data_IF_457687234577
#
_entry.id   IF_457687234577
#
_cell.length_a   1.000
_cell.length_b   1.000
_cell.length_c   1.000
_cell.angle_alpha   90.00
_cell.angle_beta   90.00
_cell.angle_gamma   90.00
#
_symmetry.space_group_name_H-M   'P 1'
#
loop_
_entity.id
_entity.type
_entity.pdbx_description
1 polymer ?
#
# COMPACT_ATOMS: atom_id res chain seq x y z
N UNK A 1 15.80 7.33 9.82
CA UNK A 1 14.65 5.79 11.07
C UNK A 1 13.18 6.29 10.99
N UNK A 2 12.42 7.50 10.78
CA UNK A 2 11.15 7.07 10.82
C UNK A 2 10.63 6.34 9.93
N UNK A 3 10.94 6.57 8.51
CA UNK A 3 10.18 5.78 7.26
C UNK A 3 10.43 4.02 7.86
N UNK A 4 11.41 3.73 8.38
CA UNK A 4 11.38 2.26 8.96
C UNK A 4 10.74 2.15 10.04
N UNK A 5 10.77 2.84 10.86
CA UNK A 5 9.77 2.54 11.96
C UNK A 5 8.21 2.29 11.47
N UNK A 6 8.10 3.22 10.79
CA UNK A 6 6.74 3.56 9.95
C UNK A 6 6.28 2.34 8.98
N UNK A 7 7.24 1.44 8.28
CA UNK A 7 6.75 0.74 7.51
C UNK A 7 6.63 -0.70 8.48
N UNK A 8 7.56 -0.46 9.51
CA UNK A 8 7.19 -2.14 10.55
C UNK A 8 5.76 -1.93 11.22
N UNK A 9 5.17 -0.66 11.73
CA UNK A 9 4.04 -0.33 12.54
C UNK A 9 2.98 -0.48 11.58
N UNK A 10 2.93 -0.28 10.05
CA UNK A 10 1.94 -0.76 9.06
C UNK A 10 1.75 -1.79 8.77
N UNK A 11 3.35 -2.54 8.57
CA UNK A 11 3.08 -3.93 8.71
C UNK A 11 2.66 -4.62 9.74
N UNK A 12 3.20 -4.40 10.76
CA UNK A 12 2.77 -5.26 11.85
C UNK A 12 1.01 -5.10 11.94
N UNK A 13 0.34 -3.30 11.67
CA UNK A 13 -1.19 -3.25 11.86
C UNK A 13 -1.58 -3.95 10.56
N UNK A 14 -1.54 -3.93 9.55
CA UNK A 14 -1.50 -4.63 7.94
C UNK A 14 -1.61 -6.02 8.61
N UNK A 15 -0.65 -7.05 9.27
CA UNK A 15 -0.59 -8.54 9.22
C UNK A 15 -1.78 -8.99 10.58
N UNK A 16 -2.22 -7.71 11.48
CA UNK A 16 -3.11 -7.81 12.41
C UNK A 16 -4.37 -7.68 11.82
N UNK A 17 -4.88 -6.97 11.16
CA UNK A 17 -6.30 -7.13 10.37
C UNK A 17 -6.54 -8.11 9.34
N UNK A 18 -5.42 -8.55 8.69
CA UNK A 18 -5.34 -9.33 7.87
C UNK A 18 -5.68 -10.85 8.18
N UNK A 19 -5.22 -11.20 9.75
CA UNK A 19 -5.52 -12.20 10.65
C UNK A 19 -6.66 -12.44 11.03
N UNK A 20 -7.21 -11.39 11.67
CA UNK A 20 -8.78 -10.92 11.96
C UNK A 20 -9.71 -11.32 10.82
N UNK A 21 -9.29 -10.39 10.15
CA UNK A 21 -9.97 -10.47 8.70
C UNK A 21 -10.33 -12.34 8.09
N UNK A 22 -9.15 -13.11 8.48
CA UNK A 22 -9.44 -14.33 7.67
C UNK A 22 -10.10 -15.05 8.93
N UNK A 23 -10.03 -14.96 10.20
CA UNK A 23 -10.65 -15.69 11.41
C UNK A 23 -12.03 -15.19 11.06
N UNK A 24 -12.53 -14.71 10.76
CA UNK A 24 -13.98 -13.98 11.05
C UNK A 24 -14.44 -14.30 9.96
N UNK A 25 -14.22 -14.11 8.62
CA UNK A 25 -14.19 -15.50 7.39
C UNK A 25 -14.24 -17.28 7.94
N UNK A 26 -13.12 -17.09 8.48
CA UNK A 26 -13.16 -18.50 9.14
C UNK A 26 -14.58 -19.34 10.04
N UNK A 27 -14.86 -18.47 10.81
CA UNK A 27 -15.89 -18.20 11.65
C UNK A 27 -17.40 -18.56 10.67
N UNK A 28 -17.18 -17.32 10.46
CA UNK A 28 -18.64 -17.84 9.31
C UNK A 28 -19.22 -18.48 8.83
N UNK A 29 -17.35 -19.22 7.69
CA UNK A 29 -17.59 -20.94 7.29
C UNK A 29 -17.81 -21.99 7.81
N UNK A 30 -17.50 -21.73 9.48
CA UNK A 30 -17.92 -23.20 10.39
C UNK A 30 -18.84 -22.96 10.73
N UNK A 31 -19.29 -21.45 11.30
CA UNK A 31 -20.75 -21.58 11.67
C UNK A 31 -21.82 -22.23 10.40
N UNK A 32 -21.71 -22.22 9.22
CA UNK A 32 -22.75 -22.58 8.24
C UNK A 32 -22.70 -24.13 7.89
N UNK A 33 -21.45 -24.32 7.81
CA UNK A 33 -21.44 -25.99 8.30
C UNK A 33 -21.78 -26.41 8.96
N UNK A 34 -22.12 -25.94 10.38
CA UNK A 34 -22.73 -26.67 11.19
C UNK A 34 -24.49 -26.32 11.53
N UNK A 35 -24.82 -25.27 10.73
CA UNK A 35 -26.01 -24.74 10.75
C UNK A 35 -26.37 -26.33 9.35
N UNK A 36 -25.71 -26.60 8.17
CA UNK A 36 -25.64 -27.54 7.40
C UNK A 36 -26.53 -28.39 7.88
N UNK A 37 -25.67 -29.32 8.93
CA UNK A 37 -25.12 -30.38 9.13
C UNK A 37 -26.05 -31.05 10.01
N UNK A 38 -27.07 -29.68 10.80
CA UNK A 38 -28.09 -30.19 11.45
C UNK A 38 -29.23 -30.41 10.56
N UNK A 39 -29.28 -29.01 9.33
CA UNK A 39 -30.51 -29.21 9.01
C UNK A 39 -30.78 -30.42 8.08
N UNK A 40 -29.48 -31.67 8.19
CA UNK A 40 -29.17 -32.67 7.23
C UNK A 40 -29.69 -34.01 7.99
N UNK A 41 -29.21 -33.48 9.50
CA UNK A 41 -29.68 -34.58 10.65
C UNK A 41 -30.84 -34.36 11.26
N UNK A 42 -32.10 -33.59 10.85
CA UNK A 42 -33.12 -33.53 10.96
C UNK A 42 -33.95 -34.37 9.81
N UNK A 43 -33.98 -34.04 8.56
CA UNK A 43 -34.27 -34.89 7.35
C UNK A 43 -34.34 -36.46 7.74
N UNK A 44 -32.78 -36.64 7.75
CA UNK A 44 -32.78 -38.30 8.49
C UNK A 44 -33.76 -38.92 9.51
N UNK A 45 -33.59 -37.80 10.47
CA UNK A 45 -34.56 -38.50 11.14
C UNK A 45 -36.53 -38.99 10.88
N UNK A 46 -37.11 -37.56 10.03
CA UNK A 46 -38.04 -37.73 9.40
C UNK A 46 -38.32 -38.63 8.74
N UNK A 47 -37.14 -39.15 7.68
CA UNK A 47 -37.56 -40.37 6.69
C UNK A 47 -37.24 -41.47 7.91
N UNK A 48 -37.07 -41.65 8.99
CA UNK A 48 -36.97 -42.91 10.01
C UNK A 48 -37.85 -43.31 10.73
N UNK A 49 -39.55 -42.51 10.64
CA UNK A 49 -40.91 -42.38 11.79
C UNK A 49 -41.87 -43.00 10.71
N UNK A 50 -41.07 -43.17 9.34
CA UNK A 50 -42.30 -43.98 7.89
C UNK A 50 -42.76 -45.03 7.99
N UNK A 51 -42.15 -46.10 8.72
CA UNK A 51 -41.88 -47.61 8.52
C UNK A 51 -43.51 -48.47 9.11
N UNK A 52 -44.38 -48.58 8.15
CA UNK A 52 -45.94 -49.40 8.39
C UNK A 52 -45.59 -50.24 9.15
N UNK A 53 -45.68 -50.51 9.74
CA UNK A 53 -46.37 -51.71 10.85
C UNK A 53 -47.59 -52.72 10.22
N UNK A 54 -46.77 -53.88 9.75
CA UNK A 54 -47.95 -54.76 9.23
C UNK A 54 -48.55 -55.47 10.72
N UNK A 55 -49.97 -55.37 10.50
CA UNK A 55 -50.98 -56.61 11.19
C UNK A 55 -52.06 -56.07 10.37
N UNK A 56 -52.68 -57.24 9.60
CA UNK A 56 -53.80 -57.68 9.05
C UNK A 56 -55.17 -57.37 10.23
N UNK A 57 -56.23 -57.55 10.13
CA UNK A 57 -57.26 -58.48 10.05
C UNK A 57 -58.38 -57.47 9.48
N UNK A 58 -59.42 -58.08 8.40
CA UNK A 58 -60.84 -57.76 8.60
C UNK A 58 -61.87 -57.19 8.07
N UNK A 59 -61.65 -57.62 6.76
CA UNK A 59 -63.45 -57.10 6.16
C UNK A 59 -64.82 -57.20 6.71
N UNK A 60 -65.77 -56.59 6.78
CA UNK A 60 -66.82 -56.46 5.47
C UNK A 60 -67.17 -55.19 5.10
N UNK A 61 -67.31 -55.71 3.56
CA UNK A 61 -68.59 -55.32 2.57
C UNK A 61 -69.29 -53.81 3.17
N UNK A 62 -70.10 -52.83 1.92
CA UNK A 62 -70.70 -53.23 1.04
C UNK A 62 -71.17 -51.87 0.03
N UNK A 63 -70.97 -51.68 -1.11
CA UNK A 63 -72.41 -50.93 -2.07
C UNK A 63 -71.57 -49.81 -2.83
N UNK A 64 -71.31 -50.28 -4.53
CA UNK A 64 -71.66 -49.53 -5.08
C UNK A 64 -72.51 -48.05 -5.54
N UNK A 65 -71.81 -47.48 -6.21
CA UNK A 65 -72.81 -46.74 -7.75
C UNK A 65 -72.19 -46.16 -8.55
N UNK A 66 -73.10 -46.71 -9.98
CA UNK A 66 -72.24 -46.48 -11.49
C UNK A 66 -73.05 -44.97 -11.90
N UNK A 67 -72.44 -44.69 -12.58
CA UNK A 67 -73.03 -43.94 -13.16
C UNK A 67 -72.64 -42.99 -14.72
N UNK A 68 -72.86 -43.90 -15.45
CA UNK A 68 -72.23 -43.14 -17.09
C UNK A 68 -72.62 -42.02 -17.29
N UNK A 69 -71.53 -41.09 -18.24
CA UNK A 69 -72.44 -40.70 -19.57
C UNK A 69 -71.38 -40.77 -20.45
N UNK A 70 -71.73 -41.19 -22.13
CA UNK A 70 -70.33 -41.30 -23.53
C UNK A 70 -70.65 -40.07 -23.91
N UNK A 71 -70.05 -40.06 -25.29
CA UNK A 71 -70.19 -39.58 -26.33
C UNK A 71 -69.43 -39.94 -27.40
N UNK A 72 -69.90 -40.74 -28.69
CA UNK A 72 -69.10 -41.57 -29.35
C UNK A 72 -69.41 -40.57 -30.45
N UNK A 73 -67.84 -40.58 -31.49
CA UNK A 73 -67.94 -41.04 -32.71
C UNK A 73 -67.18 -41.02 -33.67
N UNK A 74 -66.89 -42.28 -34.50
CA UNK A 74 -65.68 -42.70 -35.08
C UNK A 74 -65.41 -41.93 -36.92
N UNK A 75 -64.05 -42.31 -37.22
CA UNK A 75 -64.19 -42.84 -38.71
C UNK A 75 -63.11 -43.82 -38.91
N UNK A 76 -62.81 -44.43 -40.36
CA UNK A 76 -62.29 -46.03 -39.99
C UNK A 76 -61.46 -45.79 -41.52
N UNK A 77 -60.25 -46.49 -41.43
CA UNK A 77 -59.59 -46.49 -42.57
C UNK A 77 -58.18 -46.73 -42.28
N UNK A 78 -57.12 -47.32 -42.74
CA UNK A 78 -57.41 -49.02 -43.39
C UNK A 78 -55.96 -48.83 -43.76
N UNK A 79 -55.25 -50.11 -43.60
CA UNK A 79 -53.77 -50.48 -44.28
C UNK A 79 -52.32 -50.16 -43.47
N UNK A 80 -52.25 -51.25 -42.52
CA UNK A 80 -50.80 -51.75 -42.35
C UNK A 80 -49.01 -51.24 -43.17
N UNK A 81 -48.12 -51.53 -42.76
CA UNK A 81 -47.44 -51.42 -41.51
C UNK A 81 -45.62 -50.96 -41.66
N UNK A 82 -44.97 -51.23 -40.60
CA UNK A 82 -43.46 -51.10 -40.34
C UNK A 82 -42.87 -50.70 -41.19
N UNK A 83 -42.11 -49.48 -40.82
CA UNK A 83 -40.35 -49.40 -40.39
C UNK A 83 -40.25 -48.30 -39.16
N UNK A 84 -39.29 -48.45 -38.56
CA UNK A 84 -38.30 -47.45 -37.84
C UNK A 84 -39.27 -46.75 -36.89
N UNK A 85 -38.81 -47.24 -35.52
CA UNK A 85 -38.15 -47.10 -34.26
C UNK A 85 -38.64 -47.21 -33.37
N UNK A 86 -37.30 -48.56 -32.90
CA UNK A 86 -37.32 -48.72 -31.21
C UNK A 86 -36.86 -47.55 -30.61
N UNK A 87 -37.99 -47.11 -29.92
CA UNK A 87 -37.80 -45.98 -29.14
C UNK A 87 -37.57 -46.42 -27.97
N UNK A 88 -36.42 -46.66 -27.78
CA UNK A 88 -35.93 -46.44 -26.01
C UNK A 88 -36.13 -45.39 -24.93
N UNK A 89 -37.25 -45.73 -24.61
CA UNK A 89 -37.67 -44.93 -22.82
C UNK A 89 -36.28 -45.05 -22.74
N UNK A 90 -36.20 -43.59 -22.71
CA UNK A 90 -34.68 -42.80 -21.66
C UNK A 90 -35.85 -42.29 -20.72
N UNK A 91 -35.02 -43.74 -20.01
CA UNK A 91 -35.70 -43.48 -18.17
C UNK A 91 -34.98 -42.28 -17.80
N UNK A 92 -36.27 -41.26 -16.99
CA UNK A 92 -35.65 -40.36 -16.81
C UNK A 92 -34.84 -40.53 -15.38
N UNK A 93 -33.37 -40.30 -15.07
CA UNK A 93 -32.48 -40.63 -14.18
C UNK A 93 -33.43 -40.10 -13.61
N UNK A 94 -33.83 -40.42 -12.49
CA UNK A 94 -34.54 -39.68 -10.94
C UNK A 94 -33.33 -39.69 -10.36
N UNK A 95 -32.53 -38.46 -10.15
CA UNK A 95 -31.69 -37.89 -9.31
C UNK A 95 -32.16 -39.15 -7.85
N UNK A 96 -31.45 -39.90 -7.09
CA UNK A 96 -31.67 -39.88 -5.93
C UNK A 96 -31.55 -38.81 -4.83
N UNK A 97 -32.69 -38.87 -3.74
CA UNK A 97 -32.86 -37.51 -3.27
C UNK A 97 -31.58 -37.04 -2.48
N UNK A 98 -30.58 -38.15 -2.33
CA UNK A 98 -29.08 -38.01 -1.53
C UNK A 98 -28.23 -37.26 -2.60
N UNK A 99 -28.36 -37.55 -3.71
CA UNK A 99 -27.74 -36.99 -4.87
C UNK A 99 -27.94 -35.48 -5.19
N UNK A 100 -29.41 -35.16 -5.29
CA UNK A 100 -30.06 -33.94 -5.35
C UNK A 100 -29.30 -33.27 -3.53
N UNK A 101 -29.47 -33.37 -3.00
CA UNK A 101 -29.22 -32.50 -1.67
C UNK A 101 -27.35 -32.57 -1.32
N UNK A 102 -26.60 -33.42 -2.32
CA UNK A 102 -25.33 -33.22 -2.07
C UNK A 102 -25.20 -32.22 -3.03
N UNK A 103 -26.50 -32.21 -4.27
CA UNK A 103 -25.80 -30.61 -5.24
C UNK A 103 -26.01 -29.64 -4.80
N UNK A 104 -27.03 -29.81 -4.24
CA UNK A 104 -27.81 -28.01 -3.65
C UNK A 104 -26.53 -28.16 -2.08
N UNK A 105 -25.96 -28.95 -1.63
CA UNK A 105 -24.93 -28.39 -0.62
C UNK A 105 -23.43 -28.04 -0.61
N UNK A 106 -23.61 -28.87 -2.26
CA UNK A 106 -22.15 -28.07 -3.05
C UNK A 106 -22.39 -26.60 -3.63
N UNK A 107 -23.57 -26.23 -4.07
CA UNK A 107 -24.50 -24.92 -4.38
C UNK A 107 -23.81 -23.98 -3.41
N UNK A 108 -24.74 -24.37 -1.92
CA UNK A 108 -24.45 -23.30 -1.10
C UNK A 108 -22.95 -23.48 -0.91
N UNK A 109 -22.16 -24.36 -0.62
CA UNK A 109 -20.97 -24.04 0.05
C UNK A 109 -20.14 -22.82 -0.98
N UNK A 110 -20.78 -23.01 -2.37
CA UNK A 110 -19.78 -22.46 -3.37
C UNK A 110 -20.21 -20.69 -3.41
N UNK A 111 -21.90 -20.28 -2.80
CA UNK A 111 -22.05 -19.44 -2.85
C UNK A 111 -21.65 -18.59 -1.72
N UNK A 112 -21.33 -19.57 -0.65
CA UNK A 112 -20.90 -19.04 0.91
C UNK A 112 -19.24 -18.56 0.45
N UNK A 113 -18.20 -19.14 -0.59
CA UNK A 113 -16.85 -19.27 -0.76
C UNK A 113 -17.30 -18.09 -1.48
N UNK A 114 -18.02 -17.61 -2.65
CA UNK A 114 -17.53 -16.23 -3.09
C UNK A 114 -18.04 -15.03 -1.89
N UNK A 115 -19.10 -15.29 -1.66
CA UNK A 115 -19.36 -14.37 -0.43
C UNK A 115 -18.24 -13.96 0.45
N UNK A 116 -17.83 -14.64 1.09
CA UNK A 116 -16.40 -14.67 1.34
C UNK A 116 -15.34 -13.97 0.93
N UNK A 117 -15.01 -14.41 -0.20
CA UNK A 117 -14.01 -13.48 -1.33
C UNK A 117 -14.51 -12.78 -1.26
N UNK A 118 -15.59 -12.25 -1.42
CA UNK A 118 -16.28 -10.53 -1.36
C UNK A 118 -15.59 -9.70 0.05
N UNK A 119 -15.83 -10.60 0.56
CA UNK A 119 -15.38 -9.77 2.41
C UNK A 119 -14.39 -9.59 2.32
N UNK A 120 -13.11 -10.57 2.14
CA UNK A 120 -12.08 -10.61 2.02
C UNK A 120 -11.04 -9.16 1.07
N UNK A 121 -12.11 -9.44 -0.30
CA UNK A 121 -11.74 -8.10 -0.90
C UNK A 121 -12.20 -6.80 -0.47
N UNK A 122 -13.54 -6.55 0.01
CA UNK A 122 -13.67 -5.01 0.99
C UNK A 122 -12.64 -5.04 1.96
N UNK A 123 -12.05 -5.67 2.40
CA UNK A 123 -10.95 -5.47 3.45
C UNK A 123 -9.59 -4.86 3.07
N UNK A 124 -9.43 -5.58 1.79
CA UNK A 124 -7.65 -5.33 1.19
C UNK A 124 -8.18 -4.17 0.84
N UNK A 125 -9.65 -3.75 -0.16
CA UNK A 125 -9.56 -2.24 -0.60
C UNK A 125 -9.60 -1.28 0.29
N UNK A 126 -9.72 -2.04 1.43
CA UNK A 126 -9.81 -0.63 2.63
C UNK A 126 -8.43 -0.93 3.72
N UNK A 127 -8.02 -1.70 3.13
CA UNK A 127 -6.50 -1.35 3.63
C UNK A 127 -5.70 -0.40 2.80
N UNK A 128 -5.55 -0.96 1.53
CA UNK A 128 -4.92 0.14 0.18
C UNK A 128 -5.81 1.36 0.85
N UNK A 129 -6.68 1.64 0.81
CA UNK A 129 -7.27 3.05 1.35
C UNK A 129 -6.44 3.47 2.12
N UNK A 130 -6.62 2.55 3.58
CA UNK A 130 -5.59 2.99 4.65
C UNK A 130 -4.19 3.70 4.14
N UNK A 131 -3.81 2.55 3.95
CA UNK A 131 -1.94 2.89 3.25
C UNK A 131 -1.85 4.35 2.16
N UNK A 132 -3.06 4.75 1.53
CA UNK A 132 -3.26 5.73 0.29
C UNK A 132 -3.23 7.08 1.52
N UNK A 133 -4.40 7.06 2.29
CA UNK A 133 -4.66 8.05 3.29
C UNK A 133 -3.60 8.56 3.67
N UNK A 134 -2.71 7.56 4.74
CA UNK A 134 -1.50 7.90 5.72
C UNK A 134 -0.43 8.52 5.01
N UNK A 135 0.16 7.94 3.49
CA UNK A 135 0.90 8.52 2.67
C UNK A 135 0.67 9.97 2.44
N UNK A 136 -0.46 9.96 2.26
CA UNK A 136 -1.46 11.45 1.44
C UNK A 136 -0.71 12.59 2.57
N UNK A 137 -1.80 11.92 4.03
CA UNK A 137 -1.96 12.72 4.70
C UNK A 137 -0.86 13.30 5.42
N UNK A 138 0.58 12.35 5.51
CA UNK A 138 2.16 12.33 6.14
C UNK A 138 2.90 13.29 4.60
N UNK A 139 2.36 13.61 3.45
CA UNK A 139 2.81 14.77 2.91
C UNK A 139 2.58 15.50 2.53
N UNK A 140 1.03 15.57 2.61
CA UNK A 140 0.29 16.89 2.75
C UNK A 140 1.08 17.93 3.97
N UNK A 141 1.02 17.31 5.11
CA UNK A 141 1.59 17.66 6.45
C UNK A 141 2.91 18.36 6.38
N UNK A 142 4.26 17.21 4.88
CA UNK A 142 5.27 18.52 5.06
C UNK A 142 5.21 19.61 4.03
N UNK A 143 3.69 19.28 3.00
CA UNK A 143 3.65 20.47 2.52
C UNK A 143 3.25 21.71 2.89
N UNK A 144 2.00 21.70 3.98
CA UNK A 144 1.82 22.91 4.62
C UNK A 144 2.75 23.13 5.82
N UNK A 145 3.77 22.31 5.93
CA UNK A 145 4.96 22.81 6.88
C UNK A 145 5.64 23.89 5.75
N UNK A 146 6.55 23.14 5.40
CA UNK A 146 6.96 24.26 3.88
C UNK A 146 6.07 25.31 3.40
N UNK A 147 4.83 25.42 3.32
CA UNK A 147 4.21 26.77 2.93
C UNK A 147 4.00 27.46 3.52
N UNK A 148 3.33 27.38 4.86
CA UNK A 148 3.97 28.21 5.92
C UNK A 148 4.75 29.01 6.17
N UNK A 149 5.95 27.95 5.95
CA UNK A 149 7.40 28.79 6.44
C UNK A 149 7.58 30.02 5.19
N UNK A 150 7.08 29.48 3.96
CA UNK A 150 7.30 30.18 2.72
C UNK A 150 6.27 31.90 3.09
N UNK A 151 4.88 31.62 3.70
CA UNK A 151 4.38 32.63 3.82
C UNK A 151 4.55 33.70 4.78
N UNK A 152 4.90 33.11 5.42
CA UNK A 152 5.62 33.94 7.21
C UNK A 152 6.49 35.31 6.90
N UNK A 153 7.72 34.37 5.63
CA UNK A 153 8.16 35.34 5.21
C UNK A 153 7.72 37.02 4.55
N UNK A 154 7.02 36.69 3.81
CA UNK A 154 6.23 38.08 3.64
C UNK A 154 4.99 38.44 4.29
N UNK A 155 5.02 37.81 5.76
CA UNK A 155 3.91 38.37 6.68
C UNK A 155 4.72 39.19 7.62
N UNK A 156 5.89 38.75 8.07
CA UNK A 156 7.05 39.49 9.11
C UNK A 156 7.51 40.25 8.57
N UNK A 157 8.02 40.14 7.09
CA UNK A 157 8.05 41.62 6.39
C UNK A 157 7.27 42.91 6.14
N UNK A 158 5.85 42.92 6.51
CA UNK A 158 4.87 43.91 6.69
C UNK A 158 5.03 44.54 8.30
N UNK A 159 5.11 43.80 9.33
CA UNK A 159 5.55 44.28 10.57
C UNK A 159 6.78 44.19 10.88
N UNK A 160 7.50 45.15 10.60
CA UNK A 160 8.62 45.92 11.47
C UNK A 160 7.72 46.56 12.55
N UNK A 161 7.57 45.94 13.67
CA UNK A 161 7.39 46.30 14.83
C UNK A 161 6.47 45.55 16.08
N UNK A 162 7.61 44.91 16.69
CA UNK A 162 7.25 44.32 17.87
C UNK A 162 7.92 43.28 18.03
N UNK A 163 8.90 43.17 19.35
CA UNK A 163 9.20 41.87 20.06
C UNK A 163 8.14 41.34 20.63
N UNK A 164 7.85 40.13 21.07
CA UNK A 164 6.99 39.28 21.71
C UNK A 164 7.38 37.76 21.77
N UNK A 165 8.14 37.79 22.97
CA UNK A 165 7.96 36.19 23.33
C UNK A 165 6.22 35.59 23.82
N UNK A 166 6.52 34.54 23.27
CA UNK A 166 5.35 33.66 23.64
C UNK A 166 4.20 33.77 22.99
N UNK A 167 3.94 32.34 22.73
CA UNK A 167 2.73 31.95 22.37
C UNK A 167 2.01 31.48 21.30
N UNK A 168 2.98 31.34 19.64
CA UNK A 168 2.37 30.87 18.80
C UNK A 168 2.90 29.69 17.80
N UNK A 169 2.83 28.67 17.26
CA UNK A 169 3.39 27.34 17.07
C UNK A 169 5.06 27.82 16.57
N UNK A 170 6.24 27.23 17.01
CA UNK A 170 7.57 27.77 16.96
C UNK A 170 7.75 27.55 15.16
N UNK A 171 7.27 28.56 14.35
CA UNK A 171 7.48 28.42 13.09
C UNK A 171 8.73 29.44 12.59
N UNK A 172 9.56 28.66 12.93
CA UNK A 172 11.12 28.40 12.55
C UNK A 172 11.24 28.03 11.17
N UNK A 173 12.73 28.87 10.27
CA UNK A 173 12.75 28.46 9.35
C UNK A 173 13.08 27.30 9.44
N UNK A 174 12.24 26.13 7.96
CA UNK A 174 12.74 24.69 7.90
C UNK A 174 14.22 24.35 7.34
N UNK A 175 15.05 25.09 6.63
CA UNK A 175 16.30 24.76 7.13
C UNK A 175 17.21 25.86 6.85
N UNK A 176 18.57 25.46 7.39
CA UNK A 176 19.41 26.53 7.72
C UNK A 176 20.58 26.20 7.01
N UNK A 177 20.88 27.30 6.23
CA UNK A 177 22.53 27.33 5.37
C UNK A 177 23.52 27.86 5.81
N UNK A 178 24.53 27.97 5.36
CA UNK A 178 25.71 28.70 5.90
C UNK A 178 26.17 29.70 4.67
N UNK A 179 26.07 31.15 4.98
CA UNK A 179 26.79 31.79 3.95
C UNK A 179 28.35 31.74 3.96
N UNK A 180 28.95 31.31 2.34
CA UNK A 180 30.37 31.35 2.58
C UNK A 180 31.21 32.48 1.78
N UNK A 181 31.76 33.22 2.05
CA UNK A 181 32.65 34.08 1.13
C UNK A 181 33.52 33.11 0.01
N UNK A 182 33.17 33.02 -1.03
CA UNK A 182 34.23 32.29 -2.24
C UNK A 182 34.87 33.25 -3.09
N UNK A 183 35.41 34.26 -2.64
CA UNK A 183 36.28 35.26 -3.40
C UNK A 183 36.48 34.92 -4.61
N UNK A 184 35.48 36.17 -5.60
CA UNK A 184 34.85 37.12 -5.19
C UNK A 184 32.78 36.83 -4.80
N UNK A 185 32.69 35.79 -4.88
CA UNK A 185 31.01 35.11 -4.72
C UNK A 185 30.97 34.86 -3.61
N UNK A 186 29.15 35.43 -3.72
CA UNK A 186 28.98 35.22 -1.76
C UNK A 186 28.27 33.87 -2.11
N UNK A 187 27.87 32.80 -1.73
CA UNK A 187 27.54 31.75 -1.94
C UNK A 187 26.91 30.80 -0.26
N UNK A 188 25.85 30.41 -0.58
CA UNK A 188 25.24 29.35 0.32
C UNK A 188 25.43 27.83 0.51
N UNK A 189 25.60 27.23 1.89
CA UNK A 189 26.51 26.14 1.75
C UNK A 189 25.48 25.29 2.67
N UNK A 190 24.59 24.36 2.59
CA UNK A 190 24.71 23.54 1.44
C UNK A 190 23.71 24.50 0.14
N UNK A 191 23.99 23.98 -1.02
CA UNK A 191 23.44 24.96 -1.97
C UNK A 191 22.12 24.87 -1.90
N UNK A 192 21.26 25.51 -2.79
CA UNK A 192 19.62 25.65 -2.26
C UNK A 192 19.33 24.43 -3.33
N UNK A 193 19.79 24.11 -4.21
CA UNK A 193 19.50 22.54 -5.19
C UNK A 193 19.61 21.25 -3.92
N UNK A 194 20.71 21.35 -3.19
CA UNK A 194 20.89 20.25 -2.34
C UNK A 194 19.90 19.94 -1.22
N UNK A 195 19.42 21.48 -0.83
CA UNK A 195 18.20 21.20 -0.04
C UNK A 195 17.12 21.13 -0.43
N UNK A 196 16.92 21.54 -1.83
CA UNK A 196 15.73 20.65 -2.65
C UNK A 196 15.75 19.50 -2.92
N UNK A 197 16.63 19.10 -3.09
CA UNK A 197 17.20 17.46 -3.25
C UNK A 197 16.69 16.54 -1.93
N UNK A 198 17.28 16.77 -0.83
CA UNK A 198 16.94 16.61 0.14
C UNK A 198 15.90 16.34 0.69
N UNK A 199 15.03 17.43 0.27
CA UNK A 199 13.12 17.45 0.33
C UNK A 199 12.79 16.41 -0.40
N UNK A 200 12.99 16.59 -1.82
CA UNK A 200 12.82 15.17 -2.52
C UNK A 200 12.69 14.13 -2.26
N UNK A 201 14.12 13.72 -1.78
CA UNK A 201 14.63 12.18 -1.33
C UNK A 201 13.43 12.29 -0.03
N UNK A 202 13.08 13.05 1.00
CA UNK A 202 12.72 12.70 2.36
C UNK A 202 10.79 12.06 1.53
N UNK A 203 10.42 13.47 0.70
CA UNK A 203 9.27 12.29 0.11
C UNK A 203 9.23 11.04 -0.56
N UNK A 204 10.17 10.84 -1.18
CA UNK A 204 10.28 9.96 -1.73
C UNK A 204 10.40 8.57 -0.73
N UNK A 205 11.09 8.94 0.50
CA UNK A 205 11.28 7.77 1.45
C UNK A 205 9.60 7.56 1.86
N UNK A 206 9.04 8.80 2.20
CA UNK A 206 7.47 8.53 3.02
C UNK A 206 6.69 8.17 1.91
N UNK A 207 6.87 7.82 0.23
CA UNK A 207 5.98 7.39 -0.24
C UNK A 207 6.71 5.28 -0.96
N UNK A 208 8.13 5.09 -0.13
CA UNK A 208 8.56 4.24 -0.41
C UNK A 208 8.31 3.34 0.69
N UNK A 209 7.95 3.73 1.77
CA UNK A 209 7.10 3.07 3.14
C UNK A 209 6.22 2.18 2.83
N UNK A 210 5.61 2.45 1.77
CA UNK A 210 4.85 1.11 1.47
C UNK A 210 5.23 0.34 0.60
N UNK A 211 6.73 -0.40 0.08
CA UNK A 211 7.33 -1.25 -0.19
C UNK A 211 7.31 -2.52 0.58
N UNK A 212 7.85 -1.98 2.14
CA UNK A 212 8.17 -2.99 3.22
C UNK A 212 6.89 -3.35 3.72
N UNK A 213 5.24 -3.12 3.41
CA UNK A 213 4.30 -3.58 4.01
C UNK A 213 3.59 -4.71 2.96
N UNK A 214 3.93 -5.83 3.39
CA UNK A 214 3.73 -6.78 2.61
C UNK A 214 2.25 -6.94 1.80
N UNK A 215 1.57 -6.88 1.04
CA UNK A 215 0.22 -7.25 0.27
C UNK A 215 -0.46 -8.75 0.56
N UNK A 216 -1.63 -8.69 1.31
CA UNK A 216 -2.79 -9.93 1.45
C UNK A 216 -2.68 -10.28 0.58
N UNK A 217 -2.84 -12.11 0.52
CA UNK A 217 -3.30 -12.53 0.35
C UNK A 217 -4.60 -12.55 -0.58
N UNK A 218 -5.05 -12.47 -1.81
CA UNK A 218 -6.08 -12.54 -2.11
C UNK A 218 -6.98 -14.01 -2.19
N UNK A 219 -6.49 -14.59 -1.75
CA UNK A 219 -7.52 -16.05 -1.44
C UNK A 219 -7.74 -16.10 0.01
N UNK A 220 -8.84 -16.41 0.21
CA UNK A 220 -8.72 -16.81 1.66
C UNK A 220 -8.31 -18.01 2.57
N UNK A 221 -7.44 -17.99 3.58
CA UNK A 221 -6.40 -19.18 3.96
C UNK A 221 -7.54 -20.42 3.90
N UNK A 222 -8.83 -20.12 4.38
CA UNK A 222 -9.65 -21.17 4.76
C UNK A 222 -9.76 -21.83 2.93
N UNK A 223 -10.44 -21.39 2.05
CA UNK A 223 -10.01 -22.14 0.64
C UNK A 223 -8.81 -22.88 0.50
N UNK A 224 -7.84 -22.02 0.62
CA UNK A 224 -6.67 -22.76 0.34
C UNK A 224 -6.12 -23.92 1.32
N UNK A 225 -6.98 -23.98 2.61
CA UNK A 225 -7.31 -25.63 2.97
C UNK A 225 -8.00 -26.43 2.55
N UNK A 226 -9.06 -25.81 2.10
CA UNK A 226 -10.24 -26.93 1.14
C UNK A 226 -9.65 -27.38 0.05
N UNK A 227 -8.89 -26.46 -0.26
CA UNK A 227 -8.67 -26.79 -1.69
C UNK A 227 -7.37 -28.16 -1.78
N UNK A 228 -6.19 -27.68 -0.65
CA UNK A 228 -5.49 -28.76 -0.11
C UNK A 228 -5.48 -29.96 0.23
N UNK A 229 -7.01 -30.21 1.15
CA UNK A 229 -7.44 -31.17 1.79
C UNK A 229 -8.04 -32.06 0.61
N UNK A 230 -8.96 -31.60 -0.44
CA UNK A 230 -9.48 -32.00 -1.31
C UNK A 230 -8.32 -32.88 -2.56
N UNK A 231 -7.26 -32.42 -2.40
CA UNK A 231 -6.25 -32.52 -3.12
C UNK A 231 -5.74 -34.04 -2.54
N UNK A 232 -5.00 -33.48 -1.25
CA UNK A 232 -4.94 -34.69 -0.43
C UNK A 232 -5.82 -36.01 -0.19
N UNK A 233 -6.94 -35.68 -0.14
CA UNK A 233 -8.07 -36.68 0.02
C UNK A 233 -7.93 -37.46 -1.62
N UNK A 234 -8.19 -36.74 -2.60
CA UNK A 234 -7.82 -37.56 -4.16
C UNK A 234 -6.76 -38.09 -4.05
N UNK A 235 -5.70 -37.80 -3.69
CA UNK A 235 -4.28 -38.30 -4.10
C UNK A 235 -4.32 -39.77 -3.00
N UNK A 236 -5.23 -39.82 -1.55
CA UNK A 236 -5.24 -40.48 -0.93
C UNK A 236 -6.55 -41.99 -1.18
N UNK A 237 -7.20 -41.46 -1.98
CA UNK A 237 -8.46 -42.33 -2.56
C UNK A 237 -7.90 -43.14 -3.89
N UNK A 238 -6.66 -42.23 -4.49
CA UNK A 238 -6.24 -42.75 -5.77
C UNK A 238 -4.89 -43.75 -5.38
N UNK A 239 -4.76 -43.81 -3.86
CA UNK A 239 -3.63 -44.45 -3.33
C UNK A 239 -4.56 -45.51 -2.68
N UNK A 240 -5.75 -45.54 -2.30
CA UNK A 240 -6.14 -46.44 -2.01
C UNK A 240 -7.04 -47.69 -2.53
N UNK A 241 -7.39 -47.46 -3.76
CA UNK A 241 -8.02 -47.69 -5.31
C UNK A 241 -6.45 -48.98 -5.44
N UNK A 242 -5.14 -47.84 -5.72
CA UNK A 242 -4.42 -48.83 -5.99
C UNK A 242 -4.04 -50.58 -4.95
N UNK A 243 -3.82 -49.61 -3.64
CA UNK A 243 -3.82 -50.74 -2.94
C UNK A 243 -4.92 -52.03 -2.43
N UNK A 244 -6.57 -51.67 -3.23
CA UNK A 244 -6.63 -53.17 -3.32
C UNK A 244 -6.89 -53.86 -4.30
N UNK A 245 -5.50 -53.93 -5.09
CA UNK A 245 -5.50 -54.44 -6.38
C UNK A 245 -3.76 -54.90 -6.27
N UNK A 246 -3.15 -55.28 -5.36
CA UNK A 246 -1.87 -56.06 -5.05
C UNK A 246 -1.87 -57.15 -4.29
N UNK A 247 -2.62 -58.66 -4.86
CA UNK A 247 -1.88 -59.88 -3.85
C UNK A 247 -0.41 -60.37 -4.68
N UNK A 248 0.10 -61.09 -3.77
CA UNK A 248 1.42 -61.53 -4.03
C UNK A 248 3.00 -60.81 -4.55
N UNK A 249 3.91 -60.86 -3.31
CA UNK A 249 5.36 -61.84 -3.11
C UNK A 249 6.07 -60.52 -4.58
N UNK A 250 7.34 -60.25 -3.78
CA UNK A 250 8.35 -60.32 -3.95
C UNK A 250 9.73 -59.59 -3.44
N UNK A 251 10.56 -60.10 -2.60
CA UNK A 251 11.46 -59.10 -2.01
C UNK A 251 12.60 -58.89 -2.83
N UNK A 252 13.11 -57.47 -2.89
CA UNK A 252 14.55 -56.87 -3.22
C UNK A 252 15.51 -55.66 -3.33
N UNK A 253 15.44 -55.07 -1.93
CA UNK A 253 16.65 -54.19 -2.13
C UNK A 253 17.47 -53.09 -2.83
N UNK A 254 17.45 -52.23 -2.97
CA UNK A 254 18.27 -51.65 -3.08
C UNK A 254 18.36 -49.58 -2.70
N UNK A 255 18.74 -48.85 -1.84
CA UNK A 255 19.56 -48.11 -1.77
C UNK A 255 19.88 -46.18 -2.67
N UNK A 256 19.90 -45.37 -2.26
CA UNK A 256 21.13 -44.45 -2.43
C UNK A 256 20.26 -42.78 -3.08
N UNK A 257 19.69 -42.09 -2.47
CA UNK A 257 20.36 -40.88 -2.49
C UNK A 257 19.40 -39.22 -2.74
N UNK A 258 19.29 -38.55 -2.09
CA UNK A 258 18.29 -37.29 -2.87
C UNK A 258 19.04 -36.38 -3.64
N UNK A 259 18.88 -35.90 -5.00
CA UNK A 259 19.56 -35.12 -5.95
C UNK A 259 18.86 -33.56 -5.82
N UNK A 260 19.73 -32.95 -5.11
CA UNK A 260 19.46 -30.89 -4.81
C UNK A 260 19.34 -30.94 -6.49
N UNK A 261 17.76 -30.37 -6.52
CA UNK A 261 17.61 -29.20 -7.48
C UNK A 261 18.14 -27.97 -6.98
N UNK A 262 19.55 -27.59 -7.63
CA UNK A 262 19.99 -25.83 -6.98
C UNK A 262 19.02 -25.61 -8.33
N UNK A 263 17.99 -24.22 -8.19
CA UNK A 263 17.54 -23.42 -9.44
C UNK A 263 18.18 -22.23 -9.06
N UNK A 264 19.08 -22.37 -10.61
CA UNK A 264 19.81 -21.32 -10.88
C UNK A 264 19.33 -19.82 -11.17
N UNK A 265 19.38 -19.19 -10.11
CA UNK A 265 18.94 -17.44 -10.83
C UNK A 265 19.32 -16.83 -12.27
N UNK A 266 18.55 -16.32 -12.94
CA UNK A 266 19.17 -15.21 -14.06
C UNK A 266 19.02 -13.88 -13.10
N UNK A 267 20.07 -13.56 -13.42
CA UNK A 267 20.53 -11.80 -13.21
C UNK A 267 20.38 -10.98 -14.42
N UNK A 268 19.82 -10.51 -14.53
CA UNK A 268 20.17 -8.99 -15.02
C UNK A 268 19.07 -7.85 -15.47
N UNK A 269 19.54 -7.33 -15.19
CA UNK A 269 19.34 -5.33 -16.05
C UNK A 269 17.94 -4.82 -15.85
N UNK A 270 17.55 -3.80 -14.75
CA UNK A 270 17.71 -2.29 -15.13
C UNK A 270 18.00 -1.74 -13.47
N UNK A 271 18.96 -0.28 -13.52
CA UNK A 271 19.63 0.20 -13.28
C UNK A 271 18.58 1.71 -12.92
N UNK A 272 18.30 1.98 -11.54
CA UNK A 272 17.70 3.52 -11.18
C UNK A 272 17.61 3.33 -9.76
N UNK A 273 18.93 3.88 -9.76
CA UNK A 273 19.20 5.12 -8.52
C UNK A 273 18.47 4.52 -6.23
N UNK A 274 19.30 3.17 -6.54
CA UNK A 274 18.63 2.80 -5.06
C UNK A 274 19.26 3.98 -4.16
N UNK A 275 18.59 5.14 -3.59
CA UNK A 275 19.16 5.45 -2.30
C UNK A 275 19.05 4.72 -0.86
N UNK A 276 20.03 3.99 -0.60
CA UNK A 276 19.83 3.24 0.38
C UNK A 276 18.82 3.40 2.03
N UNK A 277 18.17 3.30 2.24
CA UNK A 277 17.91 3.28 3.69
C UNK A 277 16.84 2.17 3.85
N UNK A 278 16.97 1.87 5.02
CA UNK A 278 16.82 0.74 5.61
C UNK A 278 15.27 -0.17 5.46
N UNK A 279 14.54 -0.07 4.66
CA UNK A 279 13.12 -0.84 4.60
C UNK A 279 12.98 -2.27 3.61
N UNK A 280 13.03 -3.10 4.40
CA UNK A 280 13.31 -4.13 3.45
C UNK A 280 11.80 -4.41 2.44
N UNK A 281 12.39 -4.63 0.87
CA UNK A 281 11.21 -4.61 0.47
C UNK A 281 10.55 -6.06 0.27
N UNK A 282 9.33 -5.93 0.58
CA UNK A 282 8.77 -6.89 0.70
C UNK A 282 8.10 -7.59 -1.30
N UNK A 283 8.15 -9.05 -1.51
CA UNK A 283 7.62 -9.12 -2.80
C UNK A 283 6.87 -8.90 -3.52
N UNK A 284 5.83 -9.01 -2.91
CA UNK A 284 4.57 -8.28 -3.11
C UNK A 284 3.99 -7.07 -2.00
N UNK A 285 4.21 -6.20 -2.65
CA UNK A 285 3.86 -4.75 -1.78
C UNK A 285 2.73 -3.80 -2.09
N UNK A 286 2.20 -2.48 -1.48
CA UNK A 286 1.71 -1.68 -2.02
C UNK A 286 1.53 -0.49 -2.41
N UNK A 287 3.17 -0.41 -3.17
CA UNK A 287 4.06 0.86 -3.59
C UNK A 287 3.38 1.05 -4.60
N UNK A 288 2.55 0.39 -5.60
CA UNK A 288 2.16 0.75 -6.94
C UNK A 288 0.93 1.57 -6.85
N UNK A 289 0.36 0.98 -5.57
CA UNK A 289 -1.22 1.88 -5.57
C UNK A 289 -1.07 2.92 -4.90
N UNK A 290 0.23 2.91 -4.14
CA UNK A 290 0.57 4.25 -3.77
C UNK A 290 1.12 4.81 -4.66
N UNK A 291 2.15 4.93 -5.51
CA UNK A 291 2.72 5.68 -6.41
C UNK A 291 2.30 6.33 -7.57
N UNK A 292 1.32 5.43 -7.90
CA UNK A 292 0.08 5.94 -8.66
C UNK A 292 -0.94 6.65 -8.77
N UNK A 293 -0.65 7.05 -7.51
CA UNK A 293 -2.36 7.70 -6.93
C UNK A 293 -1.83 9.43 -7.11
N UNK A 294 -2.79 9.47 -7.96
CA UNK A 294 -2.74 11.36 -8.98
C UNK A 294 -2.70 12.07 -7.62
N UNK A 295 -3.32 12.38 -6.50
CA UNK A 295 -2.95 13.13 -5.10
C UNK A 295 -1.56 13.16 -4.99
N UNK A 296 -1.18 11.49 -4.47
CA UNK A 296 0.43 11.43 -3.92
C UNK A 296 1.59 12.31 -5.13
N UNK A 297 0.84 11.55 -5.66
CA UNK A 297 2.11 12.45 -7.44
C UNK A 297 1.95 13.82 -7.31
N UNK A 298 0.42 14.42 -7.17
CA UNK A 298 0.61 15.78 -6.86
C UNK A 298 1.12 16.43 -6.30
N UNK A 299 1.25 15.78 -4.84
CA UNK A 299 1.64 16.46 -3.48
C UNK A 299 3.54 15.96 -3.43
N UNK A 300 3.79 15.07 -4.18
CA UNK A 300 5.48 15.30 -4.72
C UNK A 300 5.79 16.40 -5.44
N UNK A 301 5.50 15.98 -6.44
CA UNK A 301 5.48 17.21 -7.47
C UNK A 301 5.14 18.76 -6.86
N UNK A 302 4.74 19.18 -6.07
CA UNK A 302 5.13 20.62 -5.34
C UNK A 302 5.80 20.35 -4.61
N UNK A 303 6.19 19.29 -3.97
CA UNK A 303 7.88 19.56 -2.89
C UNK A 303 8.70 19.76 -3.52
N UNK A 304 8.69 19.09 -4.85
CA UNK A 304 10.08 19.14 -5.66
C UNK A 304 10.07 20.33 -6.59
N UNK A 305 9.60 21.29 -6.06
CA UNK A 305 9.88 22.56 -6.88
C UNK A 305 9.41 23.73 -5.20
N UNK A 306 9.15 23.35 -4.47
CA UNK A 306 8.63 24.15 -3.18
C UNK A 306 10.03 25.70 -2.75
N UNK A 307 11.18 24.43 -2.61
CA UNK A 307 12.42 25.40 -2.21
C UNK A 307 13.51 26.18 -3.06
N UNK A 308 13.09 25.40 -4.48
CA UNK A 308 13.43 26.14 -5.68
C UNK A 308 13.14 27.52 -6.19
N UNK A 309 11.55 27.41 -5.18
CA UNK A 309 10.64 29.12 -5.82
C UNK A 309 11.57 30.05 -4.89
N UNK A 310 11.83 29.78 -4.16
CA UNK A 310 12.48 30.80 -3.45
C UNK A 310 14.06 31.32 -3.65
N UNK A 311 14.31 30.93 -4.54
CA UNK A 311 15.59 31.28 -5.09
C UNK A 311 15.83 33.09 -5.00
N UNK A 312 14.51 33.64 -6.18
CA UNK A 312 14.53 34.99 -5.95
C UNK A 312 15.15 35.37 -4.06
N UNK A 313 14.38 35.17 -3.40
CA UNK A 313 14.43 35.32 -2.18
C UNK A 313 15.93 35.66 -1.68
N UNK A 314 16.45 34.41 -1.76
CA UNK A 314 17.57 34.24 -0.68
C UNK A 314 18.45 34.79 -1.64
N UNK A 315 18.59 35.01 -3.12
CA UNK A 315 19.51 35.98 -3.85
C UNK A 315 19.71 37.26 -3.31
N UNK A 316 18.45 37.71 -3.26
CA UNK A 316 18.24 38.88 -2.53
C UNK A 316 18.93 39.22 -1.28
N UNK A 317 18.68 38.19 -0.23
CA UNK A 317 19.31 38.18 1.05
C UNK A 317 20.58 38.10 0.54
N UNK A 318 21.60 37.43 -0.27
CA UNK A 318 23.01 37.06 0.00
C UNK A 318 23.08 38.51 -0.87
N UNK A 319 22.27 39.08 -1.67
CA UNK A 319 22.99 41.11 -2.20
C UNK A 319 23.21 41.46 -1.57
N UNK A 320 22.89 41.78 -0.31
CA UNK A 320 22.66 42.58 1.30
C UNK A 320 24.41 42.43 1.49
N UNK A 321 24.89 41.43 1.34
CA UNK A 321 26.68 41.22 1.62
C UNK A 321 27.18 42.00 0.67
N UNK A 322 26.32 42.22 -0.23
CA UNK A 322 27.70 42.65 -1.63
C UNK A 322 28.02 44.05 -1.20
N UNK A 323 27.18 45.07 -0.57
CA UNK A 323 27.76 45.83 0.24
C UNK A 323 29.41 46.15 1.05
N UNK A 324 29.91 45.20 1.22
CA UNK A 324 31.46 44.54 1.70
C UNK A 324 32.27 44.00 0.80
N UNK A 325 31.73 44.14 -0.47
CA UNK A 325 32.93 43.47 -1.53
C UNK A 325 34.15 44.31 -1.72
N UNK A 326 33.58 46.18 -1.39
CA UNK A 326 35.42 46.43 -1.77
C UNK A 326 36.63 46.15 -0.91
N UNK A 327 35.88 44.83 0.25
CA UNK A 327 36.72 44.50 1.30
C UNK A 327 37.63 43.36 0.96
N UNK A 328 37.61 42.56 -0.70
CA UNK A 328 38.19 41.45 -1.21
C UNK A 328 38.04 41.51 -2.56
N UNK A 329 37.65 42.54 -3.25
CA UNK A 329 37.47 42.47 -4.28
C UNK A 329 38.97 43.97 -4.83
N UNK A 330 38.84 44.49 -3.44
CA UNK A 330 40.13 45.57 -4.22
C UNK A 330 41.15 45.25 -3.55
N UNK A 331 42.51 45.65 -4.50
CA UNK A 331 43.96 45.02 -4.18
C UNK A 331 44.75 46.15 -2.88
N UNK A 332 44.74 44.87 -1.80
CA UNK A 332 45.22 46.35 -0.35
C UNK A 332 46.70 46.96 -1.74
N UNK A 333 47.93 46.39 -1.97
CA UNK A 333 48.68 47.13 -2.04
C UNK A 333 48.40 48.34 -3.78
N UNK A 334 47.38 48.20 -4.26
CA UNK A 334 46.78 49.26 -5.39
C UNK A 334 46.23 49.92 -4.56
N UNK A 335 45.24 49.72 -3.41
CA UNK A 335 44.72 51.02 -3.19
C UNK A 335 45.05 51.85 -2.10
N UNK A 336 46.39 51.35 -1.36
CA UNK A 336 47.35 51.95 -0.66
C UNK A 336 48.16 53.03 -1.85
N UNK A 337 49.03 52.48 -2.69
CA UNK A 337 49.70 53.08 -3.82
C UNK A 337 48.91 53.97 -4.52
N UNK A 338 47.58 54.10 -4.97
CA UNK A 338 47.12 54.87 -5.38
C UNK A 338 46.95 56.31 -4.24
N UNK A 339 46.45 55.37 -3.07
CA UNK A 339 46.45 56.73 -1.78
C UNK A 339 47.66 57.68 -1.49
N UNK A 340 48.87 56.69 -1.51
CA UNK A 340 50.11 57.87 -1.43
C UNK A 340 50.64 58.03 -2.67
N UNK A 341 50.47 58.13 -3.96
CA UNK A 341 50.23 58.92 -5.08
C UNK A 341 49.51 60.28 -5.09
N UNK A 342 48.29 60.47 -3.99
CA UNK A 342 47.95 61.70 -3.36
C UNK A 342 48.69 62.59 -2.69
N UNK A 343 50.08 62.41 -2.27
CA UNK A 343 50.85 62.71 -1.42
C UNK A 343 49.48 63.33 -0.08
N UNK A 344 48.97 62.69 0.68
CA UNK A 344 47.96 62.30 1.39
C UNK A 344 48.59 63.04 2.89
N UNK A 345 48.05 63.99 3.92
CA UNK A 345 48.16 64.43 4.86
C UNK A 345 47.98 63.16 5.81
N UNK A 346 48.47 63.40 7.16
CA UNK A 346 48.54 62.72 8.25
C UNK A 346 47.20 62.31 9.03
N UNK A 347 46.04 63.73 8.81
CA UNK A 347 44.69 63.80 8.77
C UNK A 347 43.73 63.06 7.96
N UNK A 348 44.39 62.61 6.85
CA UNK A 348 43.85 61.92 6.05
C UNK A 348 44.04 60.24 6.29
N UNK A 349 45.42 59.93 6.80
CA UNK A 349 45.90 58.45 6.80
C UNK A 349 44.69 58.60 8.58
N UNK A 350 44.31 59.23 8.99
CA UNK A 350 43.60 59.36 10.18
C UNK A 350 42.05 58.98 10.24
N UNK A 351 41.84 59.35 9.30
CA UNK A 351 40.15 59.20 8.42
C UNK A 351 40.06 57.94 7.92
N UNK A 352 41.00 57.32 7.25
CA UNK A 352 41.14 55.99 6.19
C UNK A 352 40.90 55.22 7.42
N UNK A 353 41.97 55.06 8.69
CA UNK A 353 41.89 54.13 9.36
C UNK A 353 40.25 54.24 10.48
N UNK A 354 40.16 55.56 10.42
CA UNK A 354 38.90 55.44 11.00
C UNK A 354 37.65 54.94 10.54
N UNK A 355 37.68 54.88 9.08
CA UNK A 355 36.51 54.85 8.38
C UNK A 355 36.13 53.12 8.43
N UNK A 356 37.62 52.79 8.17
CA UNK A 356 37.72 50.54 8.34
C UNK A 356 37.23 50.10 9.56
N UNK A 357 37.78 51.03 10.72
CA UNK A 357 37.41 50.86 12.36
C UNK A 357 35.90 50.97 12.35
N UNK A 358 35.06 51.86 11.62
CA UNK A 358 33.75 52.15 11.98
C UNK A 358 33.12 50.94 10.90
N UNK A 359 33.83 50.37 9.64
CA UNK A 359 33.43 49.61 9.01
C UNK A 359 33.38 47.69 9.74
N UNK A 360 34.16 48.24 10.64
CA UNK A 360 34.71 46.69 11.38
C UNK A 360 33.57 46.63 12.45
N UNK A 361 33.37 47.69 13.30
CA UNK A 361 32.53 47.83 14.02
C UNK A 361 31.18 47.67 13.23
N UNK A 362 30.73 48.02 12.12
CA UNK A 362 29.45 47.56 11.82
C UNK A 362 29.01 46.33 11.34
N UNK A 363 30.03 45.54 10.72
CA UNK A 363 30.23 44.21 10.41
C UNK A 363 30.13 43.39 11.80
N UNK A 364 30.67 43.28 12.92
CA UNK A 364 30.84 42.66 14.32
C UNK A 364 28.52 42.88 15.01
N UNK A 365 28.64 43.93 14.32
CA UNK A 365 26.97 44.29 14.80
C UNK A 365 25.73 43.79 13.68
N UNK A 366 26.23 42.81 12.79
CA UNK A 366 25.30 42.75 12.11
C UNK A 366 24.71 40.94 12.72
N UNK A 367 23.21 40.74 12.48
CA UNK A 367 22.43 39.62 13.09
C UNK A 367 23.75 38.37 12.62
N UNK A 368 23.62 37.14 13.19
CA UNK A 368 24.42 35.69 13.35
C UNK A 368 23.04 35.11 12.18
N UNK A 369 21.90 35.49 11.88
CA UNK A 369 21.08 34.46 10.65
C UNK A 369 20.28 35.47 10.55
N UNK A 370 19.96 35.33 9.51
CA UNK A 370 18.73 36.08 8.04
C UNK A 370 17.73 35.22 7.46
N UNK A 371 16.87 35.62 7.48
CA UNK A 371 15.45 34.78 6.90
C UNK A 371 15.54 35.01 5.48
N UNK A 372 15.31 33.96 4.69
CA UNK A 372 14.84 34.06 3.35
C UNK A 372 14.00 32.74 2.87
N UNK A 373 12.81 33.64 3.00
CA UNK A 373 11.97 32.42 3.12
C UNK A 373 11.80 30.94 4.23
N UNK A 374 11.79 29.78 3.57
CA UNK A 374 11.72 29.01 4.79
C UNK A 374 13.44 28.54 4.91
N UNK A 375 14.34 29.41 4.36
CA UNK A 375 15.52 28.85 4.97
C UNK A 375 15.88 30.20 5.63
N UNK A 376 17.12 29.42 6.75
CA UNK A 376 17.95 30.41 7.70
C UNK A 376 19.25 30.58 7.25
N UNK A 377 19.48 32.13 6.66
CA UNK A 377 20.67 31.97 6.24
C UNK A 377 21.80 32.28 7.29
N UNK A 378 22.97 31.16 7.77
CA UNK A 378 23.90 31.43 8.93
C UNK A 378 24.91 32.69 8.46
N UNK A 379 25.61 33.45 8.99
CA UNK A 379 26.68 33.76 8.95
C UNK A 379 27.50 33.36 9.89
N UNK A 380 27.81 32.90 10.94
CA UNK A 380 28.01 32.25 11.63
C UNK A 380 28.96 31.07 11.54
N UNK A 381 29.91 30.75 11.96
CA UNK A 381 31.01 29.14 11.63
C UNK A 381 29.50 28.76 12.79
N UNK A 382 28.98 27.53 12.66
CA UNK A 382 28.46 26.42 13.63
C UNK A 382 29.71 25.50 14.51
#
# INVERSE_FOLDING_TARGET
ELCKRGSELLESKSARVEEAANELITMLLELEEEEADELDSDKDQDELEDLPNDKDDGAPEKIVTRGESAHSRPRTGGSRPDSRSASSRLGSAVISPAAAAAKRKHEIRDQLNMEAQELLMHFIHKNVDAIVRVTRTTLDGMRKRVQAAIALHYLENSSSLGQGKDSGPDLSPLFSANVTLQIPNITMQPALDEIQQGLNKAAQYVVSVSKGISQWNKTCKALIKVEKKDKDDSDNEARSRSASNAGSDDESRSDIAPSRRVTRMPADSDAGTVVSMAIFPQRANYFKNVAENKEIAKLVSFLSTAINSQKKDVLTALQFFTKYEPIWKEDREEEIAKFLETDPKLSEFEAQILRYKALEETIMREPETYKAGAIALCTGIL
#
